data_IF_753412652139
#
_entry.id   IF_753412652139
#
_cell.length_a   1.000
_cell.length_b   1.000
_cell.length_c   1.000
_cell.angle_alpha   90.00
_cell.angle_beta   90.00
_cell.angle_gamma   90.00
#
_symmetry.space_group_name_H-M   'P 1'
#
loop_
_entity.id
_entity.type
_entity.pdbx_description
1 polymer ?
#
# COMPACT_ATOMS: atom_id res chain seq x y z
N UNK A 1 -9.34 2.67 -11.53
CA UNK A 1 -7.51 2.60 -12.05
C UNK A 1 -7.69 0.80 -12.40
N UNK A 2 -7.29 0.74 -13.93
CA UNK A 2 -6.97 -0.06 -14.45
C UNK A 2 -5.65 -1.20 -13.82
N UNK A 3 -6.22 -2.42 -14.18
CA UNK A 3 -4.84 -3.42 -13.31
C UNK A 3 -3.61 -3.44 -13.97
N UNK A 4 -2.81 -2.81 -14.21
CA UNK A 4 -1.65 -2.38 -14.93
C UNK A 4 -0.62 -3.27 -14.43
N UNK A 5 -0.46 -4.13 -13.36
CA UNK A 5 0.49 -5.14 -12.50
C UNK A 5 -0.11 -6.57 -12.58
N UNK A 6 -0.87 -6.48 -14.07
CA UNK A 6 -1.21 -8.19 -14.53
C UNK A 6 -2.12 -8.93 -13.47
N UNK A 7 -2.45 -8.33 -11.79
CA UNK A 7 -2.75 -9.00 -11.12
C UNK A 7 -4.39 -9.98 -11.80
N UNK A 8 -4.26 -11.17 -11.32
CA UNK A 8 -5.77 -11.99 -11.35
C UNK A 8 -6.91 -10.97 -10.56
N UNK A 9 -8.03 -10.69 -11.29
CA UNK A 9 -8.92 -10.56 -10.83
C UNK A 9 -9.66 -10.66 -9.50
N UNK A 10 -9.89 -12.06 -9.53
CA UNK A 10 -10.12 -12.63 -8.21
C UNK A 10 -9.04 -12.22 -7.04
N UNK A 11 -7.86 -12.47 -7.15
CA UNK A 11 -6.82 -11.70 -6.07
C UNK A 11 -6.91 -10.12 -5.68
N UNK A 12 -7.26 -9.32 -7.18
CA UNK A 12 -7.80 -7.79 -6.93
C UNK A 12 -8.98 -7.68 -6.38
N UNK A 13 -9.96 -8.60 -5.62
CA UNK A 13 -11.04 -8.26 -5.51
C UNK A 13 -10.68 -8.84 -4.21
N UNK A 14 -10.25 -9.69 -4.12
CA UNK A 14 -9.99 -10.51 -2.51
C UNK A 14 -9.15 -9.23 -1.75
N UNK A 15 -7.67 -8.64 -2.39
CA UNK A 15 -7.32 -7.77 -1.36
C UNK A 15 -8.12 -6.48 -1.22
N UNK A 16 -8.32 -6.00 -2.56
CA UNK A 16 -9.78 -4.45 -2.00
C UNK A 16 -11.08 -5.05 -1.48
N UNK A 17 -11.93 -6.17 -0.64
CA UNK A 17 -12.26 -6.63 0.28
C UNK A 17 -11.57 -6.32 1.64
N UNK A 18 -10.05 -6.98 1.58
CA UNK A 18 -9.73 -7.31 2.79
C UNK A 18 -9.34 -5.55 3.15
N UNK A 19 -9.13 -4.48 2.52
CA UNK A 19 -8.57 -3.47 3.34
C UNK A 19 -9.68 -2.36 2.41
N UNK A 20 -10.94 -2.09 3.49
CA UNK A 20 -12.14 -1.45 3.72
C UNK A 20 -11.47 0.08 4.23
N UNK A 21 -10.14 0.53 4.85
CA UNK A 21 -9.50 1.74 5.33
C UNK A 21 -7.44 1.40 4.80
N UNK A 22 -6.85 2.93 4.59
CA UNK A 22 -5.90 3.01 3.96
C UNK A 22 -4.80 1.79 4.90
N UNK A 23 -4.34 0.94 4.31
CA UNK A 23 -3.22 -0.11 4.69
C UNK A 23 -2.04 0.85 5.98
N UNK A 24 -1.94 1.90 5.88
CA UNK A 24 -0.90 3.07 6.55
C UNK A 24 -1.68 3.87 7.03
N UNK A 25 -2.40 5.10 6.98
CA UNK A 25 -2.81 5.68 7.98
C UNK A 25 -4.19 5.68 8.20
N UNK A 26 -4.96 4.46 8.15
CA UNK A 26 -6.08 4.14 8.33
C UNK A 26 -7.81 4.71 8.16
N UNK A 27 -7.21 6.21 7.28
CA UNK A 27 -8.44 6.69 6.29
C UNK A 27 -9.22 6.05 5.46
N UNK A 28 -10.49 6.56 5.79
CA UNK A 28 -11.32 5.88 3.99
C UNK A 28 -11.13 6.26 3.14
N UNK A 29 -11.20 5.45 2.11
CA UNK A 29 -10.93 5.29 0.71
C UNK A 29 -11.64 5.44 -0.48
N UNK A 30 -11.49 6.01 -1.61
CA UNK A 30 -12.41 6.52 -2.59
C UNK A 30 -12.44 5.52 -3.42
N UNK A 31 -13.42 4.40 -3.77
CA UNK A 31 -13.24 3.33 -4.68
C UNK A 31 -14.66 3.13 -5.60
N UNK A 32 -15.11 3.18 -6.96
CA UNK A 32 -14.35 3.66 -7.53
C UNK A 32 -13.89 4.59 -7.26
N UNK A 33 -12.56 4.81 -8.03
CA UNK A 33 -12.07 6.29 -8.44
C UNK A 33 -12.95 6.90 -9.18
N UNK A 34 -13.41 8.16 -8.99
CA UNK A 34 -14.36 9.06 -9.83
C UNK A 34 -13.84 10.48 -10.18
N UNK A 35 -12.80 10.52 -10.01
CA UNK A 35 -12.17 12.02 -10.45
C UNK A 35 -11.12 12.74 -9.63
N UNK A 36 -11.54 13.91 -9.60
CA UNK A 36 -10.36 14.91 -9.06
C UNK A 36 -9.71 14.72 -7.64
N UNK A 37 -10.16 14.47 -6.56
CA UNK A 37 -9.28 13.37 -5.33
C UNK A 37 -8.56 12.25 -5.88
N UNK A 38 -7.36 12.66 -6.42
CA UNK A 38 -6.36 11.06 -6.30
C UNK A 38 -6.09 11.16 -5.29
N UNK A 39 -5.66 12.21 -4.10
CA UNK A 39 -5.19 11.42 -2.88
C UNK A 39 -6.00 10.51 -1.86
N UNK A 40 -7.38 10.77 -2.05
CA UNK A 40 -7.62 9.88 -1.24
C UNK A 40 -8.51 8.31 -2.10
N UNK A 41 -8.06 8.18 -3.00
CA UNK A 41 -8.58 7.16 -4.00
C UNK A 41 -7.81 5.87 -3.47
N UNK A 42 -8.25 4.68 -3.46
CA UNK A 42 -7.87 3.39 -2.96
C UNK A 42 -7.00 3.27 -4.43
N UNK A 43 -5.70 2.69 -4.14
CA UNK A 43 -4.67 2.24 -4.88
C UNK A 43 -3.79 1.09 -4.31
N UNK A 44 -3.62 0.32 -5.31
CA UNK A 44 -2.62 -0.60 -5.04
C UNK A 44 -1.73 -0.55 -4.55
N UNK A 45 -0.94 -0.65 -3.70
CA UNK A 45 0.51 -0.31 -3.47
C UNK A 45 1.66 -2.51 -3.12
N UNK A 46 2.55 -1.71 -3.79
CA UNK A 46 3.72 -2.77 -3.35
C UNK A 46 4.45 -2.30 -2.28
N UNK A 47 4.60 -3.59 -0.92
CA UNK A 47 4.83 -3.28 -0.33
C UNK A 47 6.86 -3.49 -0.53
N UNK A 48 6.88 -4.26 -1.53
CA UNK A 48 8.69 -4.20 -1.91
C UNK A 48 9.07 -2.76 -2.69
N UNK A 49 10.20 -2.31 -2.44
CA UNK A 49 10.75 -1.72 -3.65
C UNK A 49 11.34 -2.33 -4.56
N UNK A 50 11.71 -3.27 -4.73
CA UNK A 50 12.48 -4.41 -5.38
C UNK A 50 11.30 -5.36 -6.05
N UNK A 51 11.52 -5.46 -7.62
CA UNK A 51 11.06 -6.65 -8.27
C UNK A 51 10.71 -7.81 -7.70
N UNK A 52 9.75 -8.42 -8.17
CA UNK A 52 8.63 -8.49 -8.85
C UNK A 52 7.80 -7.46 -8.65
N UNK A 53 7.65 -6.57 -9.69
CA UNK A 53 5.92 -6.03 -9.65
C UNK A 53 5.13 -6.02 -10.44
N UNK A 54 5.12 -6.98 -11.43
CA UNK A 54 4.08 -7.60 -11.86
C UNK A 54 3.92 -9.23 -11.66
N UNK A 55 2.10 -9.23 -11.85
CA UNK A 55 1.67 -10.23 -11.60
C UNK A 55 2.53 -11.59 -12.85
N UNK A 56 3.14 -13.40 -12.02
CA UNK A 56 3.59 -13.86 -12.84
C UNK A 56 4.55 -13.61 -12.81
N UNK A 57 5.57 -12.35 -12.39
CA UNK A 57 6.79 -12.14 -13.03
C UNK A 57 8.16 -12.90 -11.96
N UNK A 58 8.64 -13.41 -12.60
CA UNK A 58 9.68 -14.43 -11.92
C UNK A 58 10.99 -13.66 -11.59
N UNK A 59 12.07 -13.14 -10.52
CA UNK A 59 12.71 -12.41 -10.27
C UNK A 59 13.44 -13.00 -8.95
N UNK A 60 15.00 -13.13 -9.63
CA UNK A 60 15.80 -13.90 -8.57
C UNK A 60 15.20 -14.70 -7.70
N UNK A 61 14.71 -15.73 -7.99
CA UNK A 61 13.77 -16.79 -7.68
C UNK A 61 12.47 -16.67 -7.07
N UNK A 62 11.80 -15.28 -6.87
CA UNK A 62 10.67 -14.86 -6.36
C UNK A 62 9.71 -14.20 -7.16
N UNK A 63 8.43 -14.17 -7.04
CA UNK A 63 7.10 -13.94 -7.46
C UNK A 63 6.44 -13.26 -6.57
N UNK A 64 5.64 -12.24 -7.49
CA UNK A 64 4.76 -11.20 -6.50
C UNK A 64 3.45 -11.98 -6.64
N UNK A 65 3.30 -11.67 -5.22
CA UNK A 65 2.15 -12.86 -4.33
C UNK A 65 1.37 -11.42 -3.70
N UNK A 66 0.15 -11.74 -3.40
CA UNK A 66 -1.37 -11.44 -2.15
C UNK A 66 -0.26 -10.51 -1.10
N UNK A 67 0.19 -11.18 -0.14
CA UNK A 67 1.11 -10.90 0.50
C UNK A 67 1.52 -9.43 0.57
N UNK A 68 2.58 -9.21 -1.07
CA UNK A 68 3.25 -8.65 -0.93
C UNK A 68 2.25 -6.87 -1.66
N UNK A 69 1.52 -7.23 -1.53
CA UNK A 69 0.38 -6.31 -1.88
C UNK A 69 -0.74 -5.58 -1.09
N UNK A 70 -0.95 -4.09 -0.50
CA UNK A 70 -1.94 -3.38 0.18
C UNK A 70 -2.50 -2.82 -0.64
N UNK A 71 -3.37 -2.47 -0.09
CA UNK A 71 -4.56 -0.66 -0.95
C UNK A 71 -3.92 -0.07 0.37
N UNK A 72 -3.63 1.45 -0.12
CA UNK A 72 -3.72 2.67 0.86
C UNK A 72 -4.19 3.88 -0.11
N UNK A 73 -4.10 4.93 0.92
CA UNK A 73 -4.80 6.10 -0.37
C UNK A 73 -3.98 6.62 -1.19
N UNK A 74 -4.36 7.51 -2.03
CA UNK A 74 -2.99 8.39 -3.10
C UNK A 74 -1.89 8.81 -2.55
N UNK A 75 -2.59 9.79 -1.10
CA UNK A 75 -1.47 10.48 -0.27
C UNK A 75 -0.18 9.60 0.70
N UNK A 76 -1.00 8.82 0.65
CA UNK A 76 0.21 7.52 1.43
C UNK A 76 0.78 6.83 -0.07
N UNK A 77 0.39 6.45 -0.88
CA UNK A 77 1.41 6.01 -1.50
C UNK A 77 2.23 6.91 -2.60
N UNK A 78 1.64 8.01 -2.93
CA UNK A 78 2.44 9.27 -3.35
C UNK A 78 3.94 9.69 -2.30
N UNK A 79 3.63 9.85 -0.98
CA UNK A 79 4.41 10.10 0.35
C UNK A 79 5.76 8.90 0.30
N UNK A 80 5.05 7.53 0.12
CA UNK A 80 5.92 5.97 0.29
C UNK A 80 6.81 5.91 -0.78
N UNK A 81 6.28 5.84 -1.80
CA UNK A 81 7.19 5.78 -3.61
C UNK A 81 7.87 4.78 -3.58
N UNK A 82 8.88 5.00 -3.90
CA UNK A 82 10.29 3.84 -3.62
C UNK A 82 10.93 3.31 -2.42
N UNK A 83 10.51 4.10 -1.43
CA UNK A 83 11.13 4.24 -0.15
C UNK A 83 10.69 2.79 1.06
N UNK A 84 11.71 2.20 1.72
CA UNK A 84 11.47 1.18 2.17
C UNK A 84 10.83 1.63 3.76
N UNK A 85 9.59 0.51 4.15
CA UNK A 85 9.06 1.24 4.83
C UNK A 85 9.54 1.78 6.24
N UNK A 86 10.63 1.62 6.71
CA UNK A 86 11.25 1.35 7.93
C UNK A 86 11.86 2.77 7.61
N UNK A 87 12.67 3.15 6.85
CA UNK A 87 13.27 4.49 6.28
C UNK A 87 11.71 5.72 5.68
N UNK A 88 10.25 5.34 5.40
CA UNK A 88 9.60 6.17 5.36
C UNK A 88 8.92 6.44 6.68
N UNK A 89 9.19 6.04 7.56
CA UNK A 89 8.59 5.95 8.46
C UNK A 89 8.80 7.05 9.30
N UNK A 90 10.16 7.11 9.18
CA UNK A 90 10.95 8.33 9.44
C UNK A 90 10.84 9.72 8.79
N UNK A 91 9.97 10.03 8.20
CA UNK A 91 9.52 11.36 6.67
C UNK A 91 8.83 11.60 8.31
N UNK A 92 8.95 13.22 7.91
CA UNK A 92 7.70 13.93 8.32
C UNK A 92 6.55 13.56 7.82
N UNK A 93 6.05 13.29 6.71
CA UNK A 93 4.54 12.91 6.61
C UNK A 93 4.21 11.44 7.34
N UNK A 94 5.24 10.74 7.85
CA UNK A 94 4.36 9.33 8.69
C UNK A 94 4.40 10.34 10.33
N UNK A 95 5.43 11.14 10.67
CA UNK A 95 5.45 11.75 11.93
C UNK A 95 4.04 12.90 12.07
N UNK A 96 4.03 13.33 11.63
CA UNK A 96 2.98 14.89 11.59
C UNK A 96 1.75 14.65 11.07
N UNK A 97 0.56 13.95 11.55
CA UNK A 97 -0.67 13.58 11.34
C UNK A 97 -1.52 15.03 10.23
N UNK A 98 -1.86 15.31 9.35
CA UNK A 98 -2.47 16.43 9.18
C UNK A 98 -3.73 16.29 7.93
N UNK A 99 -5.02 16.84 7.93
CA UNK A 99 -5.56 16.59 7.03
C UNK A 99 -6.74 15.52 7.89
N UNK A 100 -6.98 14.72 6.67
CA UNK A 100 -7.88 14.51 7.64
C UNK A 100 -6.92 12.38 7.77
N UNK A 101 -5.75 12.51 7.77
CA UNK A 101 -4.58 11.33 8.50
C UNK A 101 -5.20 11.27 9.80
N UNK A 102 -6.18 9.59 10.32
CA UNK A 102 -6.23 9.92 11.79
C UNK A 102 -5.04 9.68 12.50
N UNK A 103 -3.73 9.25 12.17
CA UNK A 103 -2.73 8.56 13.32
C UNK A 103 -1.40 8.82 12.61
N UNK A 104 -0.08 8.90 13.19
CA UNK A 104 0.92 8.74 13.03
C UNK A 104 1.22 7.17 12.22
N UNK A 105 2.06 7.25 11.58
CA UNK A 105 2.24 6.20 10.35
C UNK A 105 3.35 5.38 11.10
N UNK A 106 3.23 4.51 11.66
CA UNK A 106 4.86 3.61 12.09
C UNK A 106 4.09 2.36 11.95
N UNK A 107 5.84 1.05 12.43
CA UNK A 107 5.15 -0.55 12.58
C UNK A 107 4.09 -0.97 13.38
N UNK A 108 3.64 0.24 14.67
CA UNK A 108 2.48 -0.23 15.72
C UNK A 108 1.31 0.16 14.99
N UNK A 109 1.23 1.28 14.00
CA UNK A 109 -0.19 1.41 13.71
C UNK A 109 -0.65 1.09 12.25
N UNK A 110 0.67 0.79 11.41
CA UNK A 110 -0.21 0.01 10.13
C UNK A 110 -1.14 -1.20 10.31
N UNK A 111 -1.52 -1.81 9.12
CA UNK A 111 -2.48 -2.58 8.87
C UNK A 111 -1.91 -4.17 8.84
N UNK A 112 -2.02 -5.25 9.72
CA UNK A 112 -1.39 -6.74 10.31
C UNK A 112 -0.46 -6.98 8.98
N UNK A 113 -0.80 -6.99 7.92
CA UNK A 113 -0.15 -7.40 6.65
C UNK A 113 1.39 -6.80 6.06
N UNK A 114 0.60 -5.45 6.87
CA UNK A 114 2.28 -4.08 6.62
C UNK A 114 3.32 -4.87 7.84
N UNK A 115 2.95 -5.24 8.71
CA UNK A 115 3.72 -5.28 9.84
C UNK A 115 4.71 -6.88 9.81
N UNK A 116 3.65 -7.66 9.53
CA UNK A 116 4.39 -9.11 8.98
C UNK A 116 5.30 -8.90 7.38
N UNK A 117 4.83 -8.00 7.03
CA UNK A 117 5.74 -7.87 6.11
C UNK A 117 7.39 -7.44 6.14
N UNK A 118 6.94 -6.47 7.06
CA UNK A 118 8.50 -5.60 7.83
C UNK A 118 9.32 -6.80 8.63
N UNK A 119 8.22 -7.52 9.47
CA UNK A 119 8.90 -8.56 10.16
C UNK A 119 10.08 -9.58 9.27
N UNK A 120 9.47 -9.88 8.30
CA UNK A 120 9.99 -10.97 7.64
C UNK A 120 10.82 -10.33 6.62
N UNK A 121 10.98 -9.13 6.36
CA UNK A 121 11.63 -8.91 5.16
C UNK A 121 12.76 -7.42 5.64
N UNK A 122 12.39 -6.94 6.40
CA UNK A 122 13.22 -5.29 6.87
C UNK A 122 13.68 -5.60 8.47
#
# INVERSE_FOLDING_TARGET
MSNHFKIPDEVELEIREQYKSCAYCGKEMIFPWRGDNRRDSATIEHLSEKRPFYWGELYRGRKLRKEGLVICCGSCNSSRGRKKLRKWFKKPYCKNPGGERRRIIDENSVAKSVKEYIRKNE
#
